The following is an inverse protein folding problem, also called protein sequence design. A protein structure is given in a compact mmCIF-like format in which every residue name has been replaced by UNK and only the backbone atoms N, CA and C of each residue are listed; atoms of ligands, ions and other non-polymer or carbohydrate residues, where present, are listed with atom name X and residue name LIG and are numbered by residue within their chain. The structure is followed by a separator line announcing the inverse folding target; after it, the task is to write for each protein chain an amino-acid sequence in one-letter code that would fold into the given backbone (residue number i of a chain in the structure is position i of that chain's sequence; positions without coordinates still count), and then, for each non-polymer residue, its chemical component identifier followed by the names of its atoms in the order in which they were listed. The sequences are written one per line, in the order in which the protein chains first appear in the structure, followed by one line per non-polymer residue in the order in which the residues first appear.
data_IF_222193849142
#
_entry.id   IF_222193849142
#
_cell.length_a   1.000
_cell.length_b   1.000
_cell.length_c   1.000
_cell.angle_alpha   90.00
_cell.angle_beta   90.00
_cell.angle_gamma   90.00
#
_symmetry.space_group_name_H-M   'P 1'
#
loop_
_entity.id
_entity.type
_entity.pdbx_description
1 polymer ?
#
# COMPACT_ATOMS: atom_id res chain seq x y z
N UNK A 1 8.07 19.37 -6.58
CA UNK A 1 7.79 17.25 -7.23
C UNK A 1 6.33 17.39 -6.85
N UNK A 2 6.34 16.22 -8.22
CA UNK A 2 4.82 16.36 -8.63
C UNK A 2 3.92 15.47 -7.54
N UNK A 3 2.32 15.65 -8.03
CA UNK A 3 1.71 14.60 -7.17
C UNK A 3 1.89 13.52 -7.53
N UNK A 4 1.77 12.81 -6.42
CA UNK A 4 1.69 10.85 -6.75
C UNK A 4 0.98 10.06 -5.89
N UNK A 5 0.68 9.04 -6.16
CA UNK A 5 -0.34 8.11 -5.65
C UNK A 5 0.53 7.11 -4.95
N UNK A 6 0.73 6.59 -3.61
CA UNK A 6 1.16 5.67 -2.76
C UNK A 6 -0.16 4.85 -2.71
N UNK A 7 0.12 3.49 -2.56
CA UNK A 7 -0.49 2.56 -1.85
C UNK A 7 0.39 1.29 -1.48
N UNK A 8 0.27 1.19 0.08
CA UNK A 8 1.10 0.10 0.54
C UNK A 8 0.43 -0.62 1.43
N UNK A 9 1.21 -1.93 1.35
CA UNK A 9 0.58 -3.19 2.35
C UNK A 9 1.51 -4.13 3.35
N UNK A 10 0.10 -4.38 4.39
CA UNK A 10 1.24 -5.43 4.95
C UNK A 10 0.20 -6.95 5.02
N UNK A 11 0.88 -7.56 4.89
CA UNK A 11 -0.49 -8.69 4.90
C UNK A 11 0.39 -10.18 5.20
N UNK A 12 -0.35 -11.11 5.73
CA UNK A 12 0.34 -12.73 6.52
C UNK A 12 -0.41 -13.84 5.32
N UNK A 13 -1.16 -13.00 4.23
CA UNK A 13 -1.50 -14.15 3.24
C UNK A 13 -0.87 -14.64 2.69
N UNK A 14 -0.82 -16.02 2.27
CA UNK A 14 0.06 -16.62 1.14
C UNK A 14 0.34 -15.75 -0.28
N UNK A 15 1.28 -14.89 -0.51
CA UNK A 15 0.74 -13.92 -1.51
C UNK A 15 2.02 -14.99 -2.60
N UNK A 16 2.72 -16.23 -2.42
CA UNK A 16 3.30 -17.03 -3.33
C UNK A 16 2.42 -17.41 -4.95
N UNK A 17 0.98 -17.84 -4.13
CA UNK A 17 0.19 -18.74 -4.92
C UNK A 17 0.51 -17.45 -6.52
N UNK A 18 -0.06 -18.24 -7.26
CA UNK A 18 -0.16 -17.47 -8.60
C UNK A 18 -1.82 -17.18 -8.29
N UNK A 19 -2.84 -17.86 -8.00
CA UNK A 19 -4.27 -16.87 -7.94
C UNK A 19 -4.24 -15.56 -7.23
N UNK A 20 -3.63 -15.43 -6.35
CA UNK A 20 -3.25 -14.38 -5.65
C UNK A 20 -2.62 -13.06 -7.24
N UNK A 21 -1.71 -13.56 -7.48
CA UNK A 21 -0.99 -12.71 -8.90
C UNK A 21 -1.95 -12.44 -9.34
N UNK A 22 -2.85 -13.31 -10.40
CA UNK A 22 -4.08 -13.68 -11.02
C UNK A 22 -4.83 -12.42 -10.69
N UNK A 23 -5.66 -12.44 -9.64
CA UNK A 23 -6.34 -11.17 -8.74
C UNK A 23 -6.08 -9.88 -8.83
N UNK A 24 -4.19 -9.95 -8.68
CA UNK A 24 -4.00 -8.58 -8.71
C UNK A 24 -3.87 -7.94 -10.44
N UNK A 25 -2.85 -8.67 -11.19
CA UNK A 25 -2.71 -8.83 -12.33
C UNK A 25 -3.95 -7.90 -13.11
N UNK A 26 -5.19 -9.29 -13.09
CA UNK A 26 -6.69 -8.74 -13.35
C UNK A 26 -7.19 -7.26 -12.85
N UNK A 27 -6.99 -6.76 -11.34
CA UNK A 27 -7.46 -5.73 -11.22
C UNK A 27 -6.85 -4.38 -11.88
N UNK A 28 -5.66 -4.73 -12.48
CA UNK A 28 -4.68 -3.81 -13.07
C UNK A 28 -5.14 -3.75 -14.58
N UNK A 29 -5.91 -5.04 -15.31
CA UNK A 29 -6.25 -5.17 -16.32
C UNK A 29 -7.68 -5.17 -16.92
N UNK A 30 -8.20 -5.11 -15.76
CA UNK A 30 -9.87 -5.38 -16.07
C UNK A 30 -10.62 -3.71 -16.16
N UNK A 31 -9.85 -2.57 -15.90
CA UNK A 31 -10.22 -1.27 -16.00
C UNK A 31 -9.45 -0.37 -17.61
N UNK A 32 -9.46 1.20 -16.64
CA UNK A 32 -8.65 1.61 -17.63
C UNK A 32 -6.98 1.05 -18.49
N UNK A 33 -7.02 1.10 -19.81
CA UNK A 33 -5.58 0.39 -20.72
C UNK A 33 -4.45 1.46 -20.21
N UNK A 34 -4.66 2.15 -19.52
CA UNK A 34 -4.06 2.87 -18.79
C UNK A 34 -3.06 2.69 -17.80
N UNK A 35 -3.63 1.75 -16.46
CA UNK A 35 -3.47 0.83 -15.76
C UNK A 35 -2.56 -0.93 -16.02
N UNK A 36 -3.06 -0.88 -17.25
CA UNK A 36 -2.29 -2.39 -17.78
C UNK A 36 -0.95 -1.88 -17.62
N UNK A 37 -0.48 -3.24 -17.13
CA UNK A 37 1.81 -3.16 -16.99
C UNK A 37 1.92 -3.65 -18.15
N UNK A 38 3.25 -3.04 -18.50
CA UNK A 38 4.09 -2.77 -19.65
C UNK A 38 4.89 -3.66 -19.21
N UNK A 39 5.59 -4.08 -18.15
CA UNK A 39 7.16 -4.42 -18.25
C UNK A 39 6.76 -5.31 -16.48
N UNK A 40 7.47 -6.35 -16.46
CA UNK A 40 7.64 -7.20 -15.45
C UNK A 40 8.86 -7.80 -14.71
N UNK A 41 9.18 -8.08 -13.47
CA UNK A 41 10.63 -8.58 -13.48
C UNK A 41 10.30 -9.40 -12.12
N UNK A 42 11.37 -10.35 -11.94
CA UNK A 42 11.15 -11.53 -11.23
C UNK A 42 11.92 -11.20 -9.73
N UNK A 43 12.30 -10.03 -9.53
CA UNK A 43 13.32 -9.09 -8.32
C UNK A 43 13.14 -7.98 -7.77
N UNK A 44 13.83 -7.54 -7.32
CA UNK A 44 13.71 -5.92 -6.61
C UNK A 44 13.91 -4.98 -7.98
N UNK A 45 13.82 -3.98 -7.33
CA UNK A 45 13.73 -2.55 -8.81
C UNK A 45 14.94 -2.79 -9.56
N UNK A 46 16.11 -3.16 -9.21
CA UNK A 46 17.12 -3.30 -9.78
C UNK A 46 17.42 -4.37 -10.69
N UNK A 47 16.74 -5.39 -10.96
CA UNK A 47 16.51 -6.36 -11.94
C UNK A 47 15.79 -5.84 -13.22
N UNK A 48 16.54 -6.51 -14.12
CA UNK A 48 16.08 -6.68 -15.72
C UNK A 48 14.56 -6.51 -15.67
N UNK A 49 13.76 -5.53 -16.06
CA UNK A 49 11.94 -5.24 -16.73
C UNK A 49 12.36 -6.09 -17.90
N UNK A 50 11.47 -6.91 -18.22
CA UNK A 50 11.10 -7.38 -19.23
C UNK A 50 9.56 -7.41 -19.73
N UNK A 51 9.58 -7.07 -21.13
CA UNK A 51 8.11 -6.37 -22.05
C UNK A 51 7.67 -7.86 -21.29
N UNK A 52 5.94 -7.32 -21.02
CA UNK A 52 4.71 -7.73 -21.06
C UNK A 52 4.13 -8.54 -22.69
N UNK A 53 3.83 -9.87 -22.73
CA UNK A 53 3.48 -10.28 -24.50
C UNK A 53 2.31 -10.94 -23.95
N UNK A 54 2.12 -11.64 -22.52
CA UNK A 54 0.86 -12.52 -22.27
C UNK A 54 0.99 -12.65 -20.93
N UNK A 55 -0.36 -13.08 -20.31
CA UNK A 55 -0.45 -13.40 -18.83
C UNK A 55 0.37 -14.71 -18.24
N UNK A 56 1.05 -15.54 -19.12
CA UNK A 56 1.79 -16.85 -18.77
C UNK A 56 3.02 -16.03 -18.58
N UNK A 57 3.52 -14.95 -19.20
CA UNK A 57 5.09 -14.18 -19.19
C UNK A 57 5.20 -13.48 -17.57
N UNK A 58 3.84 -13.39 -17.08
CA UNK A 58 3.79 -12.79 -15.94
C UNK A 58 3.73 -13.98 -14.65
N UNK A 59 2.97 -14.91 -14.88
CA UNK A 59 2.91 -16.38 -14.15
C UNK A 59 4.20 -16.65 -13.79
N UNK A 60 4.73 -16.80 -14.98
CA UNK A 60 6.45 -17.48 -14.90
C UNK A 60 7.36 -16.92 -13.78
N UNK A 61 7.13 -15.49 -13.51
CA UNK A 61 8.06 -14.25 -12.99
C UNK A 61 7.46 -14.09 -11.47
N UNK A 62 6.21 -15.05 -11.22
CA UNK A 62 5.73 -14.28 -9.87
C UNK A 62 6.41 -15.66 -9.08
N UNK A 63 6.61 -14.89 -7.85
CA UNK A 63 7.16 -15.85 -6.73
C UNK A 63 8.29 -17.02 -7.30
N UNK A 64 8.99 -16.94 -8.04
CA UNK A 64 10.08 -17.72 -8.57
C UNK A 64 10.28 -18.21 -7.10
N UNK A 65 11.30 -19.83 -6.82
CA UNK A 65 11.56 -20.42 -6.01
C UNK A 65 13.41 -19.93 -6.55
N UNK A 66 13.95 -19.70 -4.75
CA UNK A 66 15.08 -19.57 -4.94
C UNK A 66 15.76 -20.09 -3.36
N UNK A 67 17.18 -20.84 -3.74
CA UNK A 67 17.78 -21.20 -2.89
C UNK A 67 18.67 -20.15 -2.24
N UNK A 68 18.66 -19.98 -1.10
CA UNK A 68 20.03 -19.32 -0.11
C UNK A 68 20.26 -20.71 0.86
N UNK A 69 21.63 -20.48 1.19
CA UNK A 69 22.40 -21.36 1.64
C UNK A 69 23.09 -20.35 3.02
N UNK A 70 22.98 -20.34 4.21
CA UNK A 70 23.61 -19.96 5.21
C UNK A 70 24.06 -20.84 6.26
N UNK A 71 25.00 -21.05 6.19
CA UNK A 71 25.97 -21.91 7.32
C UNK A 71 25.31 -23.10 7.48
N UNK A 72 25.58 -23.51 6.15
CA UNK A 72 25.61 -24.85 5.52
C UNK A 72 23.96 -25.43 5.74
N UNK A 73 23.31 -24.80 6.01
CA UNK A 73 21.25 -24.95 6.19
C UNK A 73 21.13 -23.95 4.62
N UNK A 74 19.85 -24.52 3.77
CA UNK A 74 19.86 -24.42 2.72
C UNK A 74 18.40 -24.01 3.11
N UNK A 75 17.51 -22.96 2.63
CA UNK A 75 16.30 -22.51 2.70
C UNK A 75 15.76 -22.02 0.92
N UNK A 76 14.64 -22.23 1.07
CA UNK A 76 13.80 -21.93 0.14
C UNK A 76 12.85 -20.67 0.48
N UNK A 77 13.50 -20.00 -0.81
CA UNK A 77 12.63 -18.42 -0.34
C UNK A 77 11.86 -18.24 -1.84
N UNK A 78 11.08 -16.99 -1.80
CA UNK A 78 10.43 -16.69 -3.09
C UNK A 78 11.33 -15.57 -3.74
N UNK A 79 11.29 -15.49 -4.59
CA UNK A 79 11.73 -14.38 -5.45
C UNK A 79 10.56 -13.08 -5.17
N UNK A 80 11.22 -11.68 -4.93
CA UNK A 80 10.21 -10.52 -5.36
C UNK A 80 9.89 -10.72 -6.51
N UNK A 81 8.68 -9.77 -6.31
CA UNK A 81 7.54 -9.56 -8.46
C UNK A 81 7.59 -7.86 -8.24
N UNK A 82 8.00 -7.29 -9.39
CA UNK A 82 7.81 -5.93 -10.21
C UNK A 82 7.62 -5.82 -10.89
N UNK A 83 6.43 -4.89 -11.31
CA UNK A 83 5.36 -4.25 -12.18
C UNK A 83 5.64 -3.22 -12.45
N UNK A 84 5.59 -2.48 -13.63
CA UNK A 84 5.97 -0.82 -13.89
C UNK A 84 5.46 -0.68 -15.65
N UNK A 85 4.99 0.70 -15.68
CA UNK A 85 4.47 1.16 -16.88
C UNK A 85 5.63 2.59 -17.13
N UNK A 86 6.02 2.81 -18.02
CA UNK A 86 7.35 4.42 -18.09
C UNK A 86 6.49 4.90 -18.95
N UNK A 87 5.51 5.08 -19.31
CA UNK A 87 4.92 6.10 -20.42
C UNK A 87 3.63 5.96 -20.59
N UNK A 88 2.87 7.12 -20.72
CA UNK A 88 1.64 7.85 -20.55
C UNK A 88 1.19 7.81 -19.50
N UNK A 89 1.29 6.79 -18.51
CA UNK A 89 1.28 6.66 -17.06
C UNK A 89 1.80 6.61 -16.30
N UNK A 90 2.94 7.10 -15.50
CA UNK A 90 4.23 6.13 -14.82
C UNK A 90 3.86 5.71 -13.12
N UNK A 91 4.03 4.55 -13.44
CA UNK A 91 3.80 3.67 -12.37
C UNK A 91 4.56 2.35 -11.64
N UNK A 92 5.07 1.90 -10.75
CA UNK A 92 5.46 0.99 -10.29
C UNK A 92 4.69 0.16 -9.23
N UNK A 93 4.79 -0.99 -9.43
CA UNK A 93 4.13 -1.83 -8.15
C UNK A 93 5.80 -2.68 -7.89
N UNK A 94 5.52 -2.96 -6.48
CA UNK A 94 6.31 -4.29 -6.18
C UNK A 94 5.87 -5.01 -5.02
N UNK A 95 6.23 -6.55 -4.69
CA UNK A 95 5.89 -7.40 -3.88
C UNK A 95 7.30 -7.79 -3.25
N UNK A 96 7.32 -8.23 -2.38
CA UNK A 96 8.03 -9.28 -1.63
C UNK A 96 7.10 -10.15 -0.55
N UNK A 97 7.41 -11.32 -1.34
CA UNK A 97 6.54 -12.44 -1.06
C UNK A 97 6.71 -13.10 0.85
N UNK A 98 5.27 -13.06 1.17
CA UNK A 98 5.64 -13.96 2.79
C UNK A 98 6.88 -14.90 2.49
N UNK A 99 7.76 -14.55 3.70
CA UNK A 99 9.05 -15.65 4.51
C UNK A 99 8.96 -16.23 5.54
N UNK A 100 9.84 -17.08 5.94
CA UNK A 100 9.95 -17.87 7.21
C UNK A 100 11.48 -17.31 7.37
N UNK A 101 11.54 -16.51 8.73
CA UNK A 101 12.94 -16.34 9.14
C UNK A 101 13.47 -17.46 9.79
N UNK A 102 14.76 -17.50 10.40
CA UNK A 102 15.29 -19.09 10.86
C UNK A 102 14.98 -19.51 12.08
N UNK A 103 13.67 -18.65 12.40
CA UNK A 103 13.15 -19.16 14.23
C UNK A 103 11.76 -19.24 13.57
N UNK A 104 11.34 -19.99 12.37
CA UNK A 104 10.26 -20.52 11.72
C UNK A 104 9.03 -19.33 11.88
N UNK A 105 9.53 -18.16 12.06
CA UNK A 105 8.10 -17.29 12.12
C UNK A 105 7.93 -16.44 10.76
N UNK A 106 6.69 -16.16 10.35
CA UNK A 106 6.46 -15.86 9.24
C UNK A 106 6.51 -14.25 9.57
N UNK A 107 7.30 -13.97 8.38
CA UNK A 107 7.58 -12.52 8.08
C UNK A 107 6.60 -12.40 6.73
N UNK A 108 5.83 -11.32 7.06
CA UNK A 108 4.55 -10.85 6.81
C UNK A 108 4.97 -9.84 4.89
N UNK A 109 4.34 -10.51 4.19
CA UNK A 109 4.47 -9.64 2.44
C UNK A 109 4.31 -8.59 2.53
N UNK A 110 5.21 -7.26 1.87
CA UNK A 110 5.32 -6.27 1.42
C UNK A 110 4.58 -5.69 0.18
N UNK A 111 3.41 -5.33 -0.20
CA UNK A 111 3.06 -4.77 -1.31
C UNK A 111 3.27 -3.34 -1.54
N UNK A 112 3.48 -2.34 -2.91
CA UNK A 112 3.85 -1.15 -2.80
C UNK A 112 3.47 -1.28 -3.87
N UNK A 113 3.06 0.36 -3.94
CA UNK A 113 2.52 0.73 -5.29
C UNK A 113 2.57 2.25 -5.67
N UNK A 114 3.53 2.48 -5.86
CA UNK A 114 3.46 4.34 -6.50
C UNK A 114 3.19 4.61 -7.85
N UNK A 115 2.38 5.52 -8.19
CA UNK A 115 2.14 6.30 -9.58
C UNK A 115 2.09 7.93 -9.48
N UNK A 116 2.03 8.31 -10.63
CA UNK A 116 1.66 9.83 -11.15
C UNK A 116 0.33 9.42 -11.05
N UNK A 117 -0.02 10.53 -10.06
CA UNK A 117 -1.60 11.51 -9.97
C UNK A 117 -2.38 11.47 -11.78
N UNK A 118 -3.27 10.63 -12.13
CA UNK A 118 -4.35 10.60 -12.84
C UNK A 118 -5.50 10.84 -12.24
N UNK A 119 -6.59 11.73 -12.51
CA UNK A 119 -8.01 12.04 -12.34
C UNK A 119 -9.01 10.98 -13.13
N UNK A 120 -8.67 10.47 -13.78
CA UNK A 120 -9.07 9.39 -14.79
C UNK A 120 -9.01 7.89 -14.18
N UNK A 121 -8.36 7.66 -12.92
CA UNK A 121 -8.54 6.67 -12.27
C UNK A 121 -8.89 6.46 -10.84
N UNK A 122 -9.85 5.81 -10.47
CA UNK A 122 -10.36 5.07 -9.73
C UNK A 122 -9.58 4.52 -8.75
N UNK A 123 -8.37 4.89 -7.71
CA UNK A 123 -7.82 4.71 -7.05
C UNK A 123 -8.14 3.66 -5.56
N UNK A 124 -9.54 4.44 -5.76
CA UNK A 124 -10.29 4.11 -4.01
C UNK A 124 -10.55 2.81 -4.54
N UNK A 125 -11.22 2.49 -5.70
CA UNK A 125 -11.59 1.18 -5.89
C UNK A 125 -10.59 0.07 -6.46
N UNK A 126 -9.55 0.25 -6.74
CA UNK A 126 -8.59 -0.33 -7.21
C UNK A 126 -7.80 -0.74 -5.32
N UNK A 127 -7.64 0.25 -4.17
CA UNK A 127 -7.15 -0.02 -3.22
C UNK A 127 -8.25 -1.06 -2.59
N UNK A 128 -9.32 -1.20 -2.52
CA UNK A 128 -10.40 -1.44 -2.16
C UNK A 128 -10.14 -3.29 -2.51
N UNK A 129 -10.32 -2.98 -3.98
CA UNK A 129 -10.24 -4.85 -4.70
C UNK A 129 -8.86 -5.33 -3.92
N UNK A 130 -7.83 -4.55 -3.74
CA UNK A 130 -6.59 -5.40 -3.50
C UNK A 130 -7.08 -5.40 -1.79
N UNK A 131 -7.29 -4.60 -0.97
CA UNK A 131 -7.72 -4.82 0.25
C UNK A 131 -8.34 -6.39 0.77
N UNK A 132 -9.60 -6.53 -0.90
CA UNK A 132 -10.47 -8.07 -0.06
C UNK A 132 -8.96 -9.20 -0.85
N UNK A 133 -8.58 -9.00 -1.78
CA UNK A 133 -7.26 -9.66 -2.44
C UNK A 133 -6.31 -10.47 -1.24
N UNK A 134 -6.17 -9.21 -0.20
CA UNK A 134 -4.82 -9.17 0.08
C UNK A 134 -4.96 -9.79 1.48
N UNK A 135 -6.30 -9.13 2.32
CA UNK A 135 -6.87 -9.07 3.72
C UNK A 135 -5.15 -8.64 4.41
N UNK A 136 -5.08 -7.71 4.11
CA UNK A 136 -3.81 -7.02 4.77
C UNK A 136 -3.83 -6.58 6.42
N UNK A 137 -3.02 -6.80 7.18
CA UNK A 137 -2.85 -6.37 8.96
C UNK A 137 -3.05 -5.19 8.55
N UNK A 138 -2.65 -3.90 7.70
CA UNK A 138 -2.83 -2.65 7.57
C UNK A 138 -2.33 -2.43 5.44
N UNK A 139 -3.20 -1.23 5.18
CA UNK A 139 -3.01 -0.29 4.18
C UNK A 139 -3.04 0.66 4.23
N UNK A 140 -2.49 1.48 3.16
CA UNK A 140 -2.44 2.71 3.30
C UNK A 140 -3.03 2.96 1.67
N UNK A 141 -3.94 4.14 1.08
CA UNK A 141 -4.06 5.08 -0.05
C UNK A 141 -4.09 6.32 0.24
N UNK A 142 -2.75 6.73 -0.45
CA UNK A 142 -2.68 8.38 -0.38
C UNK A 142 -2.47 8.85 -1.88
N UNK A 143 -2.55 10.25 -1.62
CA UNK A 143 -2.25 11.62 -3.08
C UNK A 143 -1.59 12.48 -2.05
N UNK A 144 -0.36 12.11 -2.27
CA UNK A 144 1.13 13.06 -2.17
C UNK A 144 1.00 14.16 -3.01
N UNK A 145 1.22 15.50 -2.33
CA UNK A 145 1.25 16.87 -3.07
C UNK A 145 2.22 17.86 -2.83
N UNK A 146 3.10 18.87 -3.39
CA UNK A 146 3.80 19.40 -3.19
C UNK A 146 4.07 20.13 -1.27
N UNK A 147 2.59 20.32 -1.01
CA UNK A 147 2.98 20.88 0.73
C UNK A 147 3.17 19.56 1.33
N UNK A 148 2.64 18.43 1.01
CA UNK A 148 2.98 17.20 2.12
C UNK A 148 4.49 16.83 2.02
N UNK A 149 5.26 17.40 0.63
CA UNK A 149 6.68 16.43 0.18
C UNK A 149 7.48 17.60 0.75
N UNK A 150 7.67 18.76 1.18
CA UNK A 150 8.06 19.27 1.67
C UNK A 150 8.87 19.64 3.24
N UNK A 151 8.01 18.67 3.83
CA UNK A 151 8.39 18.50 5.10
C UNK A 151 9.33 16.74 5.55
N UNK A 152 10.06 16.59 4.42
CA UNK A 152 10.41 15.03 3.26
C UNK A 152 11.24 14.29 4.94
N UNK A 153 12.12 15.26 6.11
CA UNK A 153 12.82 14.52 7.09
C UNK A 153 12.10 13.90 7.92
N UNK A 154 10.90 14.77 8.45
CA UNK A 154 9.89 14.05 9.71
C UNK A 154 8.81 13.11 8.97
N UNK A 155 8.55 12.89 7.32
CA UNK A 155 7.59 12.34 6.98
C UNK A 155 7.91 11.14 5.84
N UNK A 156 8.97 11.02 6.08
CA UNK A 156 9.88 10.40 5.06
C UNK A 156 9.44 8.77 5.02
N UNK A 157 9.05 7.81 6.02
CA UNK A 157 8.75 6.98 5.93
C UNK A 157 7.38 6.55 6.06
N UNK A 158 6.56 7.89 6.25
CA UNK A 158 5.14 8.05 5.29
C UNK A 158 4.85 7.94 3.92
N UNK A 159 5.90 9.00 3.23
CA UNK A 159 6.16 9.43 2.09
C UNK A 159 6.32 8.30 1.22
N UNK A 160 7.11 6.94 1.74
CA UNK A 160 7.21 5.97 0.89
C UNK A 160 6.55 4.99 1.17
N UNK A 161 5.24 5.19 2.10
CA UNK A 161 4.54 4.14 2.27
C UNK A 161 4.71 2.93 3.38
N UNK A 162 6.11 3.05 4.18
CA UNK A 162 6.43 2.45 5.05
C UNK A 162 5.44 2.28 6.47
N UNK A 163 5.37 1.15 6.59
CA UNK A 163 5.33 1.02 8.12
C UNK A 163 6.40 0.36 8.93
N UNK A 164 7.46 0.39 8.82
CA UNK A 164 8.80 0.23 9.35
C UNK A 164 8.86 -1.79 9.64
N UNK A 165 8.34 -2.28 10.67
CA UNK A 165 8.71 -3.24 10.89
C UNK A 165 7.57 -4.35 10.09
N UNK A 166 7.84 -5.33 10.37
CA UNK A 166 7.51 -6.12 9.06
C UNK A 166 6.33 -7.28 10.14
N UNK A 167 7.08 -7.62 11.74
CA UNK A 167 5.71 -8.21 12.05
C UNK A 167 5.02 -7.19 12.87
N UNK A 168 5.77 -6.15 13.45
CA UNK A 168 4.57 -5.21 13.94
C UNK A 168 4.81 -4.22 13.54
N UNK A 169 3.86 -3.78 11.94
CA UNK A 169 3.44 -2.53 11.92
C UNK A 169 3.45 -1.71 12.34
N UNK A 170 4.15 -0.05 12.34
CA UNK A 170 3.88 0.94 13.20
C UNK A 170 3.06 1.85 12.14
N UNK A 171 2.05 2.72 12.58
CA UNK A 171 1.53 3.39 11.92
C UNK A 171 2.49 5.10 12.09
N UNK A 172 2.35 5.29 11.15
CA UNK A 172 3.04 6.86 10.77
C UNK A 172 1.73 8.09 11.01
N UNK A 173 1.63 8.21 10.17
CA UNK A 173 0.16 9.02 9.98
C UNK A 173 -1.17 8.14 9.78
N UNK A 174 -2.17 8.71 9.47
CA UNK A 174 -3.32 8.73 8.51
C UNK A 174 -3.01 8.85 7.39
N UNK A 175 -3.35 7.87 6.18
CA UNK A 175 -3.37 8.26 5.05
C UNK A 175 -4.82 8.73 4.04
N UNK A 176 -5.08 9.13 3.04
CA UNK A 176 -6.59 9.55 2.96
C UNK A 176 -7.57 7.65 2.96
N UNK A 177 -7.05 7.05 2.71
CA UNK A 177 -7.69 5.79 3.34
C UNK A 177 -6.85 4.74 3.72
N UNK A 178 -6.87 4.68 5.49
CA UNK A 178 -6.31 3.39 5.79
C UNK A 178 -7.08 2.19 6.03
N UNK A 179 -6.58 1.07 5.58
CA UNK A 179 -7.24 -0.35 6.52
C UNK A 179 -6.67 -0.95 7.52
N UNK A 180 -7.25 -1.30 8.31
CA UNK A 180 -7.11 -1.84 9.62
C UNK A 180 -7.08 -3.35 9.80
N UNK A 181 -6.77 -4.03 9.73
CA UNK A 181 -7.07 -5.35 9.73
C UNK A 181 -6.91 -6.26 11.15
N UNK A 182 -7.60 -7.32 11.12
CA UNK A 182 -7.77 -7.85 12.67
C UNK A 182 -7.01 -7.80 14.05
N UNK A 183 -5.67 -7.11 13.34
CA UNK A 183 -4.10 -7.13 14.57
C UNK A 183 -4.82 -5.24 15.27
N UNK A 184 -5.77 -4.55 14.96
CA UNK A 184 -5.86 -3.26 14.83
C UNK A 184 -7.44 -3.34 15.00
N UNK A 185 -8.41 -4.57 15.14
CA UNK A 185 -9.67 -3.86 15.88
C UNK A 185 -10.06 -3.38 16.87
N UNK A 186 -9.04 -3.86 18.54
CA UNK A 186 -9.03 -3.51 18.90
C UNK A 186 -9.00 -1.67 19.46
N UNK A 187 -8.06 -1.18 18.65
CA UNK A 187 -7.84 0.32 18.34
C UNK A 187 -9.28 0.95 17.16
N UNK A 188 -9.98 0.11 16.75
CA UNK A 188 -10.77 0.57 15.85
C UNK A 188 -12.18 1.09 16.56
N UNK A 189 -12.55 1.90 16.96
CA UNK A 189 -13.87 2.50 17.39
C UNK A 189 -14.71 3.09 16.48
N UNK A 190 -15.61 1.72 15.41
CA UNK A 190 -16.27 2.15 14.54
C UNK A 190 -16.94 3.00 15.20
N UNK A 191 -18.08 2.64 15.72
CA UNK A 191 -19.22 4.02 16.23
C UNK A 191 -19.05 5.01 16.71
N UNK A 192 -18.00 5.10 17.06
CA UNK A 192 -17.12 6.86 17.69
C UNK A 192 -16.80 6.98 16.28
N UNK A 193 -16.02 6.62 15.04
CA UNK A 193 -15.24 7.25 13.72
C UNK A 193 -17.44 7.46 13.09
N UNK A 194 -17.73 6.68 12.94
CA UNK A 194 -19.27 6.91 12.19
C UNK A 194 -19.96 8.17 13.05
N UNK A 195 -19.64 8.19 14.08
CA UNK A 195 -20.52 9.41 15.03
C UNK A 195 -19.66 10.60 14.54
N UNK A 196 -19.00 10.86 14.13
CA UNK A 196 -18.23 11.78 13.98
C UNK A 196 -17.68 12.58 12.26
N UNK A 197 -18.60 11.51 11.68
CA UNK A 197 -18.97 11.80 10.31
C UNK A 197 -17.78 11.16 9.13
N UNK A 198 -17.08 10.17 9.86
CA UNK A 198 -16.09 9.51 8.51
C UNK A 198 -16.37 8.35 8.28
N UNK A 199 -16.41 8.22 6.72
CA UNK A 199 -16.85 6.62 6.26
C UNK A 199 -15.69 5.99 7.39
N UNK A 200 -16.68 4.71 7.74
CA UNK A 200 -15.98 3.62 8.14
C UNK A 200 -16.61 2.20 7.24
N UNK A 201 -15.98 1.44 6.59
CA UNK A 201 -16.98 -0.05 5.89
C UNK A 201 -15.92 -1.32 6.35
N UNK A 202 -16.46 -2.31 6.64
CA UNK A 202 -16.11 -3.36 6.86
C UNK A 202 -15.49 -4.24 5.87
N UNK A 203 -14.65 -4.62 5.57
CA UNK A 203 -14.25 -5.68 4.47
C UNK A 203 -13.45 -6.39 4.78
N UNK A 204 -13.96 -8.00 5.07
CA UNK A 204 -13.09 -9.10 5.00
C UNK A 204 -13.58 -9.35 6.93
N UNK A 205 -12.33 -9.63 7.63
CA UNK A 205 -12.42 -9.18 9.21
C UNK A 205 -11.56 -7.51 9.64
N UNK A 206 -11.30 -6.89 8.37
CA UNK A 206 -11.12 -5.54 8.90
C UNK A 206 -11.77 -4.25 8.73
N UNK A 207 -11.27 -3.51 8.50
CA UNK A 207 -12.15 -1.72 8.17
C UNK A 207 -11.49 -1.27 7.45
N UNK A 208 -11.78 -0.44 6.54
CA UNK A 208 -11.69 0.60 6.06
C UNK A 208 -12.13 1.65 6.35
N UNK A 209 -10.75 2.77 6.40
CA UNK A 209 -11.67 3.98 6.96
C UNK A 209 -11.01 5.46 6.67
N UNK A 210 -11.73 6.32 5.82
CA UNK A 210 -11.44 7.80 4.90
C UNK A 210 -11.68 8.92 5.74
N UNK A 211 -10.12 9.99 5.21
CA UNK A 211 -10.57 11.08 5.99
C UNK A 211 -11.80 11.98 5.48
N UNK A 212 -11.66 11.91 3.84
CA UNK A 212 -12.67 12.85 3.72
C UNK A 212 -13.03 11.81 2.55
N UNK A 213 -14.65 12.33 1.77
CA UNK A 213 -15.29 11.63 0.75
C UNK A 213 -14.64 11.26 -0.42
N UNK A 214 -13.60 12.36 -0.69
CA UNK A 214 -12.86 12.61 -2.05
C UNK A 214 -11.20 12.61 -1.71
N UNK A 215 -10.67 11.42 -2.57
CA UNK A 215 -8.84 11.83 -2.17
C UNK A 215 -8.34 12.97 -2.92
N UNK A 216 -8.97 13.88 -3.87
CA UNK A 216 -9.06 15.42 -4.51
C UNK A 216 -8.99 15.85 -3.43
N UNK A 217 -9.79 15.61 -2.33
CA UNK A 217 -9.32 17.44 -1.11
C UNK A 217 -8.05 17.25 -0.93
N UNK A 218 -7.37 16.49 -0.78
CA UNK A 218 -5.37 16.93 -0.68
C UNK A 218 -4.81 17.66 -1.37
N UNK A 219 -5.64 17.77 -3.00
CA UNK A 219 -4.85 18.66 -3.52
C UNK A 219 -6.05 19.85 -4.07
N UNK A 220 -7.19 19.85 -3.78
CA UNK A 220 -8.25 21.05 -4.07
C UNK A 220 -8.73 21.98 -2.69
N UNK A 221 -8.75 20.96 -1.82
CA UNK A 221 -8.81 22.04 -0.23
C UNK A 221 -8.11 21.13 1.14
N UNK A 222 -6.82 21.08 1.02
CA UNK A 222 -5.47 20.67 1.95
C UNK A 222 -6.24 20.83 3.18
N UNK A 223 -6.06 22.38 3.15
CA UNK A 223 -6.89 22.65 4.70
C UNK A 223 -7.79 21.70 5.73
N UNK A 224 -9.10 21.89 4.92
CA UNK A 224 -10.08 20.56 5.28
C UNK A 224 -9.67 19.27 5.52
N UNK A 225 -8.74 18.93 4.17
CA UNK A 225 -8.32 17.42 4.32
C UNK A 225 -7.46 17.20 5.84
N UNK A 226 -6.74 18.12 6.01
CA UNK A 226 -5.29 18.28 7.15
C UNK A 226 -6.47 18.27 8.71
N UNK A 227 -7.26 19.20 8.55
CA UNK A 227 -7.95 19.13 9.64
C UNK A 227 -9.04 18.03 10.08
N UNK A 228 -9.49 17.40 8.83
CA UNK A 228 -10.60 16.27 9.11
C UNK A 228 -8.99 14.85 9.56
N UNK A 229 -8.06 14.99 9.26
CA UNK A 229 -6.90 13.78 9.43
C UNK A 229 -6.84 14.31 10.99
N UNK A 230 -6.45 15.57 11.42
CA UNK A 230 -6.63 15.32 12.61
C UNK A 230 -7.34 15.61 13.78
N UNK A 231 -8.79 15.61 13.32
CA UNK A 231 -9.53 15.20 13.98
C UNK A 231 -9.93 13.69 14.15
N UNK A 232 -9.55 13.10 12.93
CA UNK A 232 -9.74 11.65 13.10
C UNK A 232 -8.56 11.18 13.67
N UNK A 233 -7.23 11.63 14.24
CA UNK A 233 -6.45 10.66 15.16
C UNK A 233 -6.31 10.85 16.71
N UNK A 234 -7.33 11.62 16.58
CA UNK A 234 -8.10 11.75 18.08
C UNK A 234 -9.01 10.87 18.52
N UNK A 235 -9.68 10.04 17.64
CA UNK A 235 -10.63 9.28 18.27
C UNK A 235 -9.53 7.45 18.18
N UNK A 236 -8.37 7.68 17.89
CA UNK A 236 -7.24 6.68 17.94
C UNK A 236 -6.83 7.05 19.38
N UNK A 237 -6.43 5.56 20.24
CA UNK A 237 -5.49 6.15 21.21
C UNK A 237 -4.44 6.88 21.29
N UNK A 238 -4.02 7.80 22.45
CA UNK A 238 -2.42 8.60 22.12
C UNK A 238 -1.54 8.13 21.67
N UNK A 239 -0.73 8.49 21.05
CA UNK A 239 0.76 8.19 20.61
C UNK A 239 0.79 7.19 19.60
N UNK A 240 -0.56 6.48 18.97
CA UNK A 240 -0.81 5.40 17.69
C UNK A 240 0.12 6.17 17.05
N UNK A 241 0.01 6.94 16.51
CA UNK A 241 0.77 7.59 15.33
C UNK A 241 1.91 8.47 15.89
N UNK A 242 3.06 8.43 14.88
CA UNK A 242 4.27 8.84 15.23
C UNK A 242 4.51 10.48 14.81
N UNK A 243 3.22 10.55 13.66
CA UNK A 243 3.88 12.14 12.93
C UNK A 243 2.34 12.31 13.80
N UNK A 244 2.38 13.73 14.77
CA UNK A 244 1.73 14.41 15.29
C UNK A 244 1.50 15.60 14.32
N UNK A 245 1.90 16.29 13.91
CA UNK A 245 1.39 17.82 13.34
C UNK A 245 1.52 17.04 11.95
N UNK A 246 0.44 17.94 11.33
CA UNK A 246 -0.24 18.66 9.89
C UNK A 246 1.47 19.77 9.45
N UNK A 247 1.33 19.31 7.99
CA UNK A 247 2.39 20.31 6.94
C UNK A 247 1.28 21.59 7.37
N UNK A 248 2.37 22.97 7.58
CA UNK A 248 1.82 24.53 7.43
C UNK A 248 1.62 24.81 5.92
N UNK A 249 0.54 25.52 5.83
CA UNK A 249 0.51 26.15 4.37
C UNK A 249 1.73 27.11 4.56
N UNK A 250 2.60 27.16 3.65
CA UNK A 250 3.43 28.32 3.89
C UNK A 250 2.92 28.94 2.76
N UNK A 251 2.03 30.41 3.54
CA UNK A 251 1.52 31.08 2.14
C UNK A 251 2.86 32.10 1.52
#
# INVERSE_FOLDING_TARGET
MKNYIQISFRTKIDTTSWDIGEKIVHSLTSGEEILKPAFVSSGSERSGFEKIEDIQSIEALWAVPATISVDSKSFVVHQDFSWCRKNKLKYKGYITHIQKNIHNQIIPASFDFNSDFCEKIDFFNLFKKWCEILSPQVAMLHLFTPIEISEKHERDAFLRGSFKSALNPELQDIAWAMFYGSEFLNIVDCERIKKHGYHIEKIGSGYLVLVTKNISDIKNNFEYFSKRRLELKKLFPENLFSIRREPILVQ
#
